data_IF_242247584936
#
_entry.id   IF_242247584936
#
_cell.length_a   1.000
_cell.length_b   1.000
_cell.length_c   1.000
_cell.angle_alpha   90.00
_cell.angle_beta   90.00
_cell.angle_gamma   90.00
#
_symmetry.space_group_name_H-M   'P 1'
#
loop_
_entity.id
_entity.type
_entity.pdbx_description
1 polymer ?
#
# COMPACT_ATOMS: atom_id res chain seq x y z
N UNK A 1 -28.84 17.28 -2.83
CA UNK A 1 -28.48 16.68 -4.16
C UNK A 1 -26.80 16.68 -3.46
N UNK A 2 -26.44 15.97 -2.91
CA UNK A 2 -25.05 16.11 -2.93
C UNK A 2 -23.96 15.83 -4.19
N UNK A 3 -23.63 16.91 -4.65
CA UNK A 3 -22.70 16.96 -6.24
C UNK A 3 -21.66 15.81 -5.59
N UNK A 4 -21.40 14.47 -5.96
CA UNK A 4 -20.46 13.94 -5.84
C UNK A 4 -19.02 14.72 -6.32
N UNK A 5 -18.29 15.44 -5.41
CA UNK A 5 -17.11 15.68 -5.76
C UNK A 5 -16.08 14.83 -6.49
N UNK A 6 -15.79 14.37 -7.77
CA UNK A 6 -15.18 13.85 -8.24
C UNK A 6 -14.03 14.31 -8.80
N UNK A 7 -13.61 15.02 -8.77
CA UNK A 7 -13.03 16.46 -8.79
C UNK A 7 -12.07 15.52 -7.32
N UNK A 8 -12.65 15.60 -6.06
CA UNK A 8 -11.75 15.23 -5.15
C UNK A 8 -10.95 13.82 -5.11
N UNK A 9 -11.78 12.59 -5.63
CA UNK A 9 -11.10 11.22 -5.93
C UNK A 9 -10.35 11.57 -7.31
N UNK A 10 -10.28 12.02 -8.15
CA UNK A 10 -9.01 12.36 -9.40
C UNK A 10 -8.08 12.90 -8.84
N UNK A 11 -8.15 14.06 -7.69
CA UNK A 11 -6.65 14.45 -6.95
C UNK A 11 -5.87 13.57 -6.73
N UNK A 12 -6.96 12.78 -6.03
CA UNK A 12 -5.91 11.38 -4.76
C UNK A 12 -5.37 10.41 -5.58
N UNK A 13 -5.38 10.15 -7.27
CA UNK A 13 -4.45 9.56 -7.84
C UNK A 13 -3.41 9.69 -8.17
N UNK A 14 -2.40 9.03 -7.91
CA UNK A 14 -1.45 8.57 -8.04
C UNK A 14 -0.77 8.77 -9.71
N UNK A 15 0.38 9.84 -9.72
CA UNK A 15 0.84 9.91 -10.99
C UNK A 15 2.26 8.65 -11.37
N UNK A 16 1.76 7.72 -12.10
CA UNK A 16 2.42 6.21 -11.93
C UNK A 16 4.23 6.91 -12.58
N UNK A 17 4.21 8.19 -13.31
CA UNK A 17 5.72 8.38 -13.77
C UNK A 17 6.55 8.79 -12.78
N UNK A 18 5.63 9.61 -11.59
CA UNK A 18 6.80 10.21 -10.70
C UNK A 18 7.15 9.63 -9.34
N UNK A 19 6.14 8.38 -9.32
CA UNK A 19 6.51 7.40 -8.35
C UNK A 19 8.28 6.47 -8.60
N UNK A 20 8.55 6.36 -10.29
CA UNK A 20 9.29 5.72 -10.82
C UNK A 20 10.14 7.00 -10.88
N UNK A 21 10.51 8.07 -10.73
CA UNK A 21 11.75 9.24 -10.94
C UNK A 21 12.33 8.72 -10.13
N UNK A 22 12.51 8.60 -8.49
CA UNK A 22 13.60 8.30 -7.78
C UNK A 22 14.18 7.29 -7.82
N UNK A 23 13.45 6.32 -8.61
CA UNK A 23 14.17 5.01 -8.83
C UNK A 23 15.32 4.93 -10.16
N UNK A 24 14.89 5.50 -10.62
CA UNK A 24 15.35 5.90 -12.11
C UNK A 24 16.66 7.00 -12.18
N UNK A 25 16.68 7.91 -11.10
CA UNK A 25 17.27 8.86 -10.96
C UNK A 25 18.60 8.34 -10.44
N UNK A 26 18.53 7.49 -8.91
CA UNK A 26 19.23 6.28 -8.25
C UNK A 26 19.98 5.55 -9.63
N UNK A 27 19.58 5.00 -10.22
CA UNK A 27 20.03 4.26 -11.47
C UNK A 27 20.64 4.68 -11.81
N UNK A 28 20.82 5.95 -12.19
CA UNK A 28 21.64 6.88 -13.24
C UNK A 28 22.58 7.44 -12.40
N UNK A 29 22.52 8.00 -10.89
CA UNK A 29 23.10 8.41 -9.95
C UNK A 29 24.58 7.62 -9.62
N UNK A 30 23.69 6.12 -9.75
CA UNK A 30 25.42 5.40 -9.53
C UNK A 30 25.61 4.55 -10.53
N UNK A 31 24.63 4.77 -12.19
CA UNK A 31 25.62 4.41 -12.85
C UNK A 31 26.81 5.38 -13.38
N UNK A 32 26.55 6.50 -12.87
CA UNK A 32 27.44 7.68 -12.87
C UNK A 32 28.79 7.65 -12.15
N UNK A 33 28.22 6.94 -11.51
CA UNK A 33 29.47 7.05 -9.98
C UNK A 33 30.39 5.36 -10.52
N UNK A 34 29.68 4.68 -10.91
CA UNK A 34 30.60 3.33 -11.31
C UNK A 34 31.63 3.89 -12.69
N UNK A 35 30.97 4.51 -13.60
CA UNK A 35 31.68 5.16 -14.55
C UNK A 35 32.68 5.64 -14.50
N UNK A 36 32.67 6.95 -13.14
CA UNK A 36 33.86 7.88 -12.70
C UNK A 36 35.11 7.07 -12.12
N UNK A 37 34.80 6.01 -11.46
CA UNK A 37 35.72 4.95 -10.91
C UNK A 37 35.87 3.85 -11.38
N UNK A 38 35.48 3.31 -12.65
CA UNK A 38 36.01 2.17 -13.82
C UNK A 38 35.64 1.22 -12.65
N UNK A 39 34.54 1.66 -12.18
CA UNK A 39 33.75 0.28 -11.90
C UNK A 39 32.95 -0.81 -12.03
N UNK A 40 32.80 -1.97 -12.70
CA UNK A 40 32.24 -2.93 -13.25
C UNK A 40 30.98 -3.32 -12.42
N UNK A 41 30.24 -2.63 -10.80
CA UNK A 41 29.67 -2.97 -10.34
C UNK A 41 27.98 -2.57 -11.42
N UNK A 42 26.88 -3.90 -11.45
CA UNK A 42 25.55 -3.30 -11.89
C UNK A 42 24.63 -3.78 -11.14
N UNK A 43 25.24 -4.34 -9.63
CA UNK A 43 23.78 -5.12 -9.10
C UNK A 43 23.09 -4.11 -8.68
N UNK A 44 22.61 -2.96 -8.37
CA UNK A 44 21.82 -1.99 -8.39
C UNK A 44 21.09 -1.89 -9.12
N UNK A 45 21.61 -1.43 -9.93
CA UNK A 45 20.61 -1.74 -11.31
C UNK A 45 19.92 -1.86 -12.04
N UNK A 46 20.64 -3.69 -11.76
CA UNK A 46 20.11 -4.87 -12.00
C UNK A 46 18.60 -4.87 -10.89
N UNK A 47 18.90 -4.92 -9.75
CA UNK A 47 17.68 -4.86 -8.74
C UNK A 47 16.41 -4.30 -9.17
N UNK A 48 17.13 -2.81 -9.30
CA UNK A 48 16.39 -1.71 -9.53
C UNK A 48 15.14 -2.24 -10.81
N UNK A 49 15.52 -2.36 -11.70
CA UNK A 49 15.24 -3.19 -12.72
C UNK A 49 14.16 -4.55 -12.38
N UNK A 50 14.53 -5.01 -11.26
CA UNK A 50 13.52 -6.16 -11.01
C UNK A 50 12.42 -5.81 -10.37
N UNK A 51 12.81 -4.41 -9.20
CA UNK A 51 11.64 -4.26 -8.29
C UNK A 51 10.33 -3.43 -8.98
N UNK A 52 11.25 -2.86 -9.78
CA UNK A 52 10.63 -1.42 -10.29
C UNK A 52 8.31 -1.87 -10.65
N UNK A 53 8.30 -3.13 -11.21
CA UNK A 53 6.79 -3.37 -10.95
C UNK A 53 6.19 -3.40 -9.73
N UNK A 54 7.14 -4.08 -9.00
CA UNK A 54 6.66 -4.51 -7.39
C UNK A 54 6.55 -2.46 -6.95
N UNK A 55 6.94 -1.83 -7.14
CA UNK A 55 6.95 -0.50 -6.78
C UNK A 55 5.91 0.31 -6.57
N UNK A 56 6.02 0.22 -8.44
CA UNK A 56 4.41 0.41 -9.27
C UNK A 56 2.92 0.02 -8.54
N UNK A 57 3.00 -1.39 -8.46
CA UNK A 57 1.78 -2.16 -8.22
C UNK A 57 0.74 -1.41 -6.93
N UNK A 58 1.53 -0.85 -5.74
CA UNK A 58 0.05 -0.39 -5.11
C UNK A 58 -0.37 0.88 -5.15
N UNK A 59 0.61 2.20 -6.17
CA UNK A 59 0.22 2.77 -7.01
C UNK A 59 -1.16 2.57 -8.34
N UNK A 60 -0.86 1.96 -8.81
CA UNK A 60 -1.57 1.19 -9.84
C UNK A 60 -2.75 0.48 -9.09
N UNK A 61 -2.73 -0.17 -7.89
CA UNK A 61 -3.71 -0.44 -7.56
C UNK A 61 -5.06 0.61 -6.52
N UNK A 62 -4.20 1.11 -6.14
CA UNK A 62 -4.73 2.57 -5.69
C UNK A 62 -5.60 3.75 -6.44
N UNK A 63 -5.28 3.70 -7.53
CA UNK A 63 -6.23 4.77 -8.46
C UNK A 63 -6.71 3.65 -9.31
N UNK A 64 -6.33 2.41 -9.18
CA UNK A 64 -7.98 1.47 -9.34
C UNK A 64 -9.02 1.50 -8.58
N UNK A 65 -8.50 1.36 -7.47
CA UNK A 65 -9.59 1.68 -5.94
C UNK A 65 -10.07 2.92 -6.16
N UNK A 66 -9.48 4.01 -6.79
CA UNK A 66 -9.94 5.25 -6.49
C UNK A 66 -11.27 4.97 -7.61
N UNK A 67 -11.06 4.55 -9.10
CA UNK A 67 -11.94 4.03 -10.02
C UNK A 67 -13.40 3.67 -9.37
N UNK A 68 -13.15 2.82 -8.95
CA UNK A 68 -14.48 1.71 -8.09
C UNK A 68 -15.23 2.40 -7.36
N UNK A 69 -14.94 3.53 -6.44
CA UNK A 69 -15.33 4.35 -5.66
C UNK A 69 -16.07 5.36 -6.44
N UNK A 70 -15.61 5.93 -7.50
CA UNK A 70 -16.20 6.74 -8.26
C UNK A 70 -17.30 6.49 -8.94
N UNK A 71 -17.26 5.32 -9.24
CA UNK A 71 -18.10 4.51 -10.23
C UNK A 71 -18.86 4.38 -9.09
N UNK A 72 -18.79 3.60 -7.88
CA UNK A 72 -20.24 3.56 -7.24
C UNK A 72 -20.75 4.27 -6.58
N UNK A 73 -20.28 5.39 -6.51
CA UNK A 73 -20.82 6.86 -5.70
C UNK A 73 -21.76 7.51 -6.46
N UNK A 74 -21.09 7.65 -8.01
CA UNK A 74 -22.01 7.93 -9.23
C UNK A 74 -23.18 6.75 -9.45
N UNK A 75 -23.25 5.85 -9.53
CA UNK A 75 -24.66 4.68 -9.80
C UNK A 75 -25.41 5.26 -7.99
N UNK A 76 -24.65 5.94 -7.24
CA UNK A 76 -25.84 5.68 -5.66
C UNK A 76 -26.61 7.18 -6.17
N UNK A 77 -26.00 7.90 -6.92
CA UNK A 77 -26.99 8.92 -7.45
C UNK A 77 -27.77 8.75 -8.27
N UNK A 78 -27.58 7.19 -9.34
CA UNK A 78 -28.40 7.16 -9.80
C UNK A 78 -29.55 5.84 -9.62
N UNK A 79 -29.66 5.73 -8.46
CA UNK A 79 -30.41 4.61 -7.62
C UNK A 79 -31.77 5.72 -6.76
N UNK A 80 -31.62 6.97 -7.13
CA UNK A 80 -32.61 7.69 -6.79
C UNK A 80 -33.87 7.65 -8.03
N UNK A 81 -33.58 7.36 -8.77
CA UNK A 81 -34.09 7.54 -10.04
C UNK A 81 -34.33 6.31 -10.90
N UNK A 82 -34.14 5.02 -10.48
CA UNK A 82 -34.39 3.68 -11.68
C UNK A 82 -35.06 2.64 -10.44
N UNK A 83 -35.66 1.65 -11.19
CA UNK A 83 -36.88 0.75 -10.33
C UNK A 83 -36.18 -0.28 -9.58
N UNK A 84 -36.86 -0.63 -8.94
CA UNK A 84 -36.42 -2.10 -8.18
C UNK A 84 -35.15 -2.80 -8.86
N UNK A 85 -35.79 -3.74 -9.46
CA UNK A 85 -34.96 -4.68 -10.61
C UNK A 85 -33.58 -4.34 -10.63
N UNK A 86 -33.44 -2.84 -11.05
CA UNK A 86 -32.05 -2.47 -11.24
C UNK A 86 -30.70 -2.75 -9.68
N UNK A 87 -31.88 -2.78 -8.31
CA UNK A 87 -31.07 -2.58 -7.21
C UNK A 87 -29.46 -4.42 -7.42
N UNK A 88 -30.51 -5.41 -8.23
CA UNK A 88 -29.24 -6.44 -7.60
C UNK A 88 -28.16 -6.23 -8.66
N UNK A 89 -27.94 -5.52 -9.56
CA UNK A 89 -26.82 -5.29 -10.62
C UNK A 89 -25.86 -4.44 -9.86
N UNK A 90 -26.62 -3.56 -8.95
CA UNK A 90 -25.59 -2.58 -7.86
C UNK A 90 -24.69 -3.37 -7.41
N UNK A 91 -25.13 -4.21 -6.40
CA UNK A 91 -25.06 -4.96 -5.29
C UNK A 91 -23.02 -5.29 -5.14
N UNK A 92 -22.94 -5.63 -6.70
CA UNK A 92 -21.58 -6.32 -7.78
C UNK A 92 -20.46 -5.13 -7.43
N UNK A 93 -20.91 -3.90 -7.28
CA UNK A 93 -19.71 -2.76 -7.05
C UNK A 93 -18.84 -3.12 -5.93
N UNK A 94 -19.43 -3.29 -4.96
CA UNK A 94 -19.25 -3.08 -3.26
C UNK A 94 -18.24 -4.43 -3.57
N UNK A 95 -18.43 -5.83 -4.23
CA UNK A 95 -17.10 -6.72 -3.99
C UNK A 95 -16.02 -5.97 -5.11
N UNK A 96 -16.15 -5.08 -6.09
CA UNK A 96 -15.32 -5.05 -6.88
C UNK A 96 -14.23 -3.72 -5.90
N UNK A 97 -14.74 -3.47 -5.30
CA UNK A 97 -14.25 -2.41 -4.01
C UNK A 97 -13.62 -2.97 -3.32
N UNK A 98 -13.85 -4.21 -3.00
CA UNK A 98 -13.13 -5.51 -1.77
C UNK A 98 -12.02 -5.49 -2.51
N UNK A 99 -12.37 -6.19 -3.58
CA UNK A 99 -10.87 -6.84 -4.41
C UNK A 99 -10.03 -5.87 -5.06
N UNK A 100 -10.67 -4.38 -4.73
CA UNK A 100 -9.17 -3.29 -5.25
C UNK A 100 -8.86 -3.25 -3.92
N UNK A 101 -9.39 -3.06 -2.82
CA UNK A 101 -8.64 -3.18 -2.12
C UNK A 101 -7.68 -3.62 -1.19
N UNK A 102 -8.33 -5.06 -1.18
CA UNK A 102 -7.29 -6.57 -1.21
C UNK A 102 -6.05 -6.36 -2.37
N UNK A 103 -6.44 -5.93 -3.05
CA UNK A 103 -5.16 -6.18 -4.45
C UNK A 103 -4.22 -5.02 -3.90
N UNK A 104 -4.90 -4.10 -3.26
CA UNK A 104 -3.75 -2.46 -2.67
C UNK A 104 -2.93 -2.81 -1.94
N UNK A 105 -3.53 -3.73 -0.79
CA UNK A 105 -3.12 -3.91 0.37
C UNK A 105 -1.79 -5.28 0.27
N UNK A 106 -1.76 -6.16 -0.53
CA UNK A 106 -1.53 -7.23 -0.86
C UNK A 106 -0.14 -6.72 -1.67
N UNK A 107 -0.27 -5.47 -2.81
CA UNK A 107 0.46 -5.16 -3.16
C UNK A 107 1.52 -4.29 -2.84
N UNK A 108 1.11 -3.50 -1.86
CA UNK A 108 1.98 -2.98 -0.82
C UNK A 108 2.97 -3.59 0.17
N UNK A 109 2.47 -5.06 0.95
CA UNK A 109 3.37 -6.11 1.04
C UNK A 109 4.07 -6.62 0.70
N UNK A 110 4.01 -7.37 -1.20
CA UNK A 110 4.76 -7.88 -1.71
C UNK A 110 6.31 -6.05 -2.35
N UNK A 111 5.29 -4.79 -2.14
CA UNK A 111 6.64 -3.83 -2.87
C UNK A 111 7.55 -3.99 -1.14
N UNK A 112 7.19 -4.05 -0.15
CA UNK A 112 7.55 -4.00 1.21
C UNK A 112 8.61 -4.99 1.10
N UNK A 113 8.34 -6.34 0.57
CA UNK A 113 9.29 -7.51 0.55
C UNK A 113 10.13 -7.53 -0.28
N UNK A 114 10.20 -7.00 -1.91
CA UNK A 114 10.95 -6.56 -2.72
C UNK A 114 12.17 -5.58 -2.50
N UNK A 115 11.54 -4.09 -1.85
CA UNK A 115 12.76 -3.39 -1.29
C UNK A 115 13.83 -4.18 -0.76
N UNK A 116 13.57 -5.10 0.55
CA UNK A 116 14.42 -5.68 1.06
C UNK A 116 15.66 -6.13 0.21
N UNK A 117 15.81 -6.51 -1.25
CA UNK A 117 16.93 -6.41 -1.83
C UNK A 117 17.79 -5.72 -2.30
N UNK A 118 17.02 -4.32 -2.02
CA UNK A 118 17.60 -2.81 -2.06
C UNK A 118 18.71 -2.67 -0.44
N UNK A 119 17.95 -3.07 0.46
CA UNK A 119 18.43 -2.73 1.54
C UNK A 119 19.54 -3.74 1.80
N UNK A 120 20.00 -5.12 1.54
CA UNK A 120 20.79 -5.93 1.16
C UNK A 120 21.97 -5.56 0.66
N UNK A 121 21.71 -4.44 -0.04
CA UNK A 121 22.64 -4.33 -1.13
C UNK A 121 23.31 -3.13 -0.24
N UNK A 122 22.94 -2.51 0.20
CA UNK A 122 23.83 -1.26 1.21
C UNK A 122 24.08 -2.00 2.79
N UNK A 123 23.61 -2.74 3.14
CA UNK A 123 23.70 -3.71 4.38
C UNK A 123 24.64 -4.97 4.75
N UNK A 124 25.64 -5.59 4.03
CA UNK A 124 25.99 -6.50 4.60
C UNK A 124 25.52 -7.79 5.79
N UNK A 125 24.94 -6.84 6.99
CA UNK A 125 24.91 -8.22 7.68
C UNK A 125 23.26 -7.84 8.17
N UNK A 126 22.20 -7.36 7.24
CA UNK A 126 20.93 -8.01 6.85
C UNK A 126 21.00 -9.20 6.41
N UNK A 127 21.05 -9.71 7.33
CA UNK A 127 20.91 -11.27 7.19
C UNK A 127 19.36 -11.70 6.14
N UNK A 128 19.27 -12.78 5.65
CA UNK A 128 18.87 -13.82 5.03
C UNK A 128 17.23 -13.39 5.18
N UNK A 129 16.73 -12.24 5.85
CA UNK A 129 14.85 -12.34 6.00
C UNK A 129 14.82 -11.45 4.10
N UNK A 130 13.69 -12.59 3.89
CA UNK A 130 13.02 -12.63 2.61
C UNK A 130 11.68 -12.17 2.64
N UNK A 131 11.03 -11.57 4.34
CA UNK A 131 9.93 -10.77 4.66
C UNK A 131 10.51 -9.46 5.36
N UNK A 132 9.66 -8.46 4.93
CA UNK A 132 9.98 -7.46 5.52
C UNK A 132 9.06 -7.43 6.94
N UNK A 133 8.16 -8.00 7.05
CA UNK A 133 7.83 -8.68 8.91
C UNK A 133 6.93 -7.58 9.40
N UNK A 134 6.36 -8.21 10.41
CA UNK A 134 5.72 -6.84 11.22
C UNK A 134 5.98 -7.40 12.63
N UNK A 135 5.56 -6.00 13.78
CA UNK A 135 5.54 -6.50 14.87
C UNK A 135 4.33 -6.89 15.59
N UNK A 136 3.85 -7.80 16.18
CA UNK A 136 2.86 -8.34 16.92
C UNK A 136 2.47 -7.57 18.21
N UNK A 137 1.35 -6.77 17.81
CA UNK A 137 0.75 -5.73 19.40
C UNK A 137 1.01 -6.61 20.76
N UNK A 138 0.27 -7.72 20.57
CA UNK A 138 0.02 -8.80 21.45
C UNK A 138 1.18 -8.80 22.54
N UNK A 139 2.09 -9.25 22.20
CA UNK A 139 3.44 -9.81 21.94
C UNK A 139 4.50 -9.08 22.18
N UNK A 140 4.48 -7.59 21.45
CA UNK A 140 5.64 -6.85 20.97
C UNK A 140 6.71 -7.87 20.52
N UNK A 141 6.41 -9.07 19.86
CA UNK A 141 7.52 -9.69 19.01
C UNK A 141 7.38 -9.24 17.77
N UNK A 142 8.93 -8.96 17.01
CA UNK A 142 8.49 -8.63 15.65
C UNK A 142 9.16 -9.78 14.58
N UNK A 143 9.40 -10.17 13.95
CA UNK A 143 9.36 -10.71 12.21
C UNK A 143 9.77 -10.27 11.00
N UNK A 144 10.19 -11.27 10.43
CA UNK A 144 10.66 -10.62 9.55
C UNK A 144 12.23 -9.37 9.81
N UNK A 145 12.54 -9.05 8.40
CA UNK A 145 13.33 -7.50 8.79
C UNK A 145 13.21 -6.24 9.76
N UNK A 146 11.30 -6.70 10.54
CA UNK A 146 11.07 -6.01 11.82
C UNK A 146 11.79 -6.31 12.61
N UNK A 147 12.50 -7.77 13.13
CA UNK A 147 13.43 -8.44 13.85
C UNK A 147 14.36 -7.44 14.22
N UNK A 148 14.97 -7.41 13.05
CA UNK A 148 16.30 -6.44 13.05
C UNK A 148 15.94 -5.28 13.15
N UNK A 149 14.98 -4.68 12.59
CA UNK A 149 15.16 -3.04 12.85
C UNK A 149 15.00 -2.62 14.36
N UNK A 150 14.17 -3.59 15.46
CA UNK A 150 13.93 -3.09 16.58
C UNK A 150 14.81 -3.29 17.31
N UNK A 151 15.73 -4.23 16.87
CA UNK A 151 16.67 -4.85 17.78
C UNK A 151 18.35 -3.74 17.92
N UNK A 152 18.47 -3.52 16.46
CA UNK A 152 19.30 -3.04 16.03
C UNK A 152 19.51 -0.71 15.28
N UNK A 153 17.96 -0.42 15.64
CA UNK A 153 17.49 0.52 15.15
C UNK A 153 18.55 1.73 15.70
N UNK A 154 18.62 1.93 17.08
CA UNK A 154 19.82 2.78 18.03
C UNK A 154 20.89 3.27 17.10
N UNK A 155 21.40 2.24 16.61
CA UNK A 155 22.72 1.83 16.00
C UNK A 155 22.54 2.20 14.63
N UNK A 156 21.87 2.22 14.07
CA UNK A 156 22.17 2.31 12.76
C UNK A 156 20.79 3.62 11.98
N UNK A 157 21.08 4.58 11.24
CA UNK A 157 20.10 5.38 10.67
C UNK A 157 19.48 5.28 9.83
N UNK A 158 19.55 4.08 8.68
CA UNK A 158 18.73 3.11 7.70
C UNK A 158 17.51 2.36 8.38
N UNK A 159 18.10 1.69 9.48
CA UNK A 159 17.18 0.85 10.14
C UNK A 159 16.07 1.99 11.43
N UNK A 160 16.74 3.16 11.87
CA UNK A 160 16.18 3.79 12.67
C UNK A 160 14.84 4.14 11.67
N UNK A 161 15.25 5.07 10.50
CA UNK A 161 14.32 5.91 9.45
C UNK A 161 13.18 4.48 9.12
N UNK A 162 13.45 2.82 9.26
CA UNK A 162 12.62 2.53 8.56
C UNK A 162 11.76 2.12 9.43
N UNK A 163 12.05 2.20 10.78
CA UNK A 163 11.32 1.96 12.26
C UNK A 163 10.28 3.00 11.83
N UNK A 164 10.53 4.22 11.89
CA UNK A 164 9.88 5.63 11.76
C UNK A 164 9.10 5.08 10.87
N UNK A 165 9.42 5.13 9.67
CA UNK A 165 7.94 4.68 8.75
C UNK A 165 7.32 3.52 9.06
N UNK A 166 7.52 2.69 9.71
CA UNK A 166 7.07 1.68 10.02
C UNK A 166 5.79 2.28 10.86
N UNK A 167 6.33 2.88 12.03
CA UNK A 167 5.30 3.47 12.94
C UNK A 167 3.88 4.42 11.83
N UNK A 168 4.63 5.10 11.07
CA UNK A 168 4.08 6.34 10.71
C UNK A 168 2.78 5.97 9.63
N UNK A 169 3.27 4.83 8.83
CA UNK A 169 2.24 4.31 7.53
C UNK A 169 2.10 2.99 7.63
N UNK A 170 3.16 2.19 7.24
CA UNK A 170 3.53 0.53 7.02
C UNK A 170 2.95 -0.24 8.34
N UNK A 171 2.16 0.07 8.68
CA UNK A 171 1.75 -0.82 9.99
C UNK A 171 0.16 -0.63 9.81
N UNK A 172 -0.59 0.37 9.36
CA UNK A 172 -1.66 0.64 9.25
C UNK A 172 -2.35 0.21 7.81
N UNK A 173 -1.12 -0.16 6.58
CA UNK A 173 -1.63 -1.59 5.64
C UNK A 173 -1.21 -2.66 6.19
N UNK A 174 -0.56 -3.03 6.54
CA UNK A 174 0.30 -4.38 6.92
C UNK A 174 -0.64 -4.98 8.34
N UNK A 175 -1.37 -4.29 8.67
CA UNK A 175 -2.42 -5.02 9.64
C UNK A 175 -3.77 -5.17 9.52
N UNK A 176 -4.21 -4.27 8.57
CA UNK A 176 -5.50 -5.26 7.41
C UNK A 176 -5.85 -6.25 6.83
N UNK A 177 -4.08 -5.94 6.30
CA UNK A 177 -3.50 -7.02 5.00
C UNK A 177 -4.12 -8.40 5.88
N UNK A 178 -3.06 -8.53 6.76
CA UNK A 178 -3.04 -9.73 7.62
C UNK A 178 -4.22 -10.30 8.44
N UNK A 179 -5.17 -9.39 8.27
CA UNK A 179 -6.49 -9.77 8.85
C UNK A 179 -7.46 -10.32 7.91
N UNK A 180 -7.55 -9.62 6.87
CA UNK A 180 -8.43 -10.37 5.31
C UNK A 180 -7.70 -11.08 4.81
N UNK A 181 -6.16 -11.80 4.60
CA UNK A 181 -5.61 -12.99 4.28
C UNK A 181 -6.34 -14.21 5.18
N UNK A 182 -6.09 -13.78 6.45
CA UNK A 182 -5.85 -15.17 7.27
C UNK A 182 -7.12 -15.10 8.37
N UNK A 183 -8.39 -13.99 8.63
CA UNK A 183 -9.12 -14.65 9.24
C UNK A 183 -10.49 -13.94 8.79
N UNK A 184 -10.80 -12.81 8.09
CA UNK A 184 -12.52 -12.49 7.87
C UNK A 184 -11.96 -11.13 6.41
N UNK A 185 -13.44 -10.82 5.96
CA UNK A 185 -13.57 -10.24 4.83
C UNK A 185 -14.06 -8.96 4.82
N UNK A 186 -13.64 -8.14 4.12
CA UNK A 186 -13.88 -6.81 4.54
C UNK A 186 -14.90 -6.22 4.33
N UNK A 187 -15.64 -5.49 5.68
CA UNK A 187 -17.20 -4.98 4.89
C UNK A 187 -16.93 -2.95 4.84
N UNK A 188 -18.25 -2.83 3.63
CA UNK A 188 -17.58 -1.34 3.61
C UNK A 188 -18.76 -0.57 4.57
N UNK A 189 -18.66 0.70 5.17
CA UNK A 189 -19.36 1.48 5.51
C UNK A 189 -19.37 2.57 4.85
N UNK A 190 -20.07 3.13 4.73
CA UNK A 190 -19.71 5.05 4.12
C UNK A 190 -20.08 5.72 5.42
N UNK A 191 -19.67 6.67 5.33
CA UNK A 191 -19.99 8.12 6.33
C UNK A 191 -19.90 9.38 5.91
N UNK A 192 -20.36 10.19 6.21
CA UNK A 192 -20.66 11.78 5.56
C UNK A 192 -20.04 12.68 6.46
N UNK A 193 -18.40 12.93 5.50
CA UNK A 193 -17.70 14.33 6.60
C UNK A 193 -17.82 15.53 5.07
N UNK A 194 -18.44 16.83 5.80
CA UNK A 194 -18.33 17.76 4.93
C UNK A 194 -19.11 17.64 3.30
N UNK A 195 -20.07 17.34 3.20
CA UNK A 195 -21.37 16.70 2.24
C UNK A 195 -20.08 15.91 1.32
N UNK A 196 -19.38 14.33 1.82
CA UNK A 196 -18.41 13.56 0.83
C UNK A 196 -18.83 12.56 1.63
N UNK A 197 -19.00 11.62 0.33
CA UNK A 197 -19.38 10.34 1.34
C UNK A 197 -18.11 9.39 1.39
N UNK A 198 -17.48 9.22 2.17
CA UNK A 198 -16.23 8.02 2.29
C UNK A 198 -16.54 7.34 3.40
N UNK A 199 -15.68 6.03 1.96
CA UNK A 199 -15.76 4.77 2.73
C UNK A 199 -14.86 4.61 3.68
N UNK A 200 -15.20 3.78 4.73
CA UNK A 200 -14.55 3.19 5.63
C UNK A 200 -14.43 1.59 5.85
N UNK A 201 -13.00 1.10 5.74
CA UNK A 201 -13.29 -0.33 5.67
C UNK A 201 -12.87 -1.02 6.78
N UNK A 202 -13.67 -2.10 6.83
CA UNK A 202 -13.93 -2.76 8.63
C UNK A 202 -13.24 -4.47 7.81
N UNK A 203 -12.35 -4.87 8.85
CA UNK A 203 -12.03 -6.05 8.80
C UNK A 203 -11.81 -6.51 10.47
N UNK A 204 -11.76 -7.90 10.84
CA UNK A 204 -11.51 -8.83 12.04
C UNK A 204 -10.24 -9.36 11.76
N UNK A 205 -9.59 -9.17 13.01
CA UNK A 205 -8.49 -9.91 13.67
C UNK A 205 -8.59 -10.21 14.84
N UNK A 206 -9.14 -11.83 14.65
CA UNK A 206 -9.17 -12.20 16.65
C UNK A 206 -9.77 -11.74 17.15
N UNK A 207 -11.42 -11.34 17.07
CA UNK A 207 -12.22 -10.63 18.32
C UNK A 207 -12.17 -8.92 17.63
N UNK A 208 -10.60 -8.32 17.42
CA UNK A 208 -10.53 -7.15 17.23
C UNK A 208 -11.35 -6.68 16.04
N UNK A 209 -11.95 -5.42 16.28
CA UNK A 209 -12.54 -4.65 14.90
C UNK A 209 -10.64 -4.27 14.66
N UNK A 210 -10.59 -3.88 13.31
CA UNK A 210 -9.57 -2.50 12.23
C UNK A 210 -10.70 -2.23 11.67
N UNK A 211 -10.84 -1.01 11.75
CA UNK A 211 -11.27 0.13 10.93
C UNK A 211 -10.11 0.90 10.20
N UNK A 212 -10.03 0.91 8.56
CA UNK A 212 -9.13 1.72 8.14
C UNK A 212 -9.79 2.69 7.06
N UNK A 213 -9.82 4.04 6.58
CA UNK A 213 -10.55 4.77 5.73
C UNK A 213 -9.38 4.95 4.43
N UNK A 214 -9.79 5.07 3.45
CA UNK A 214 -9.34 5.42 1.69
C UNK A 214 -7.43 6.41 2.28
N UNK A 215 -7.86 6.67 3.04
CA UNK A 215 -6.27 7.91 3.76
C UNK A 215 -5.71 7.36 4.11
N UNK A 216 -5.70 5.66 4.68
CA UNK A 216 -4.54 5.04 5.18
C UNK A 216 -4.13 4.11 4.45
N UNK A 217 -4.75 4.13 3.56
CA UNK A 217 -4.35 3.03 1.94
C UNK A 217 -3.44 4.02 1.79
#
# INVERSE_FOLDING_TARGET
MSEINEEYYLNEKYNLEEILNPLYNTKQKYYEWCTKRDIEDYSLIFVIDQIKASCLSPAYNYNRLVDEIIQDLFWDQIKYTISEEQWVSMGRRTEQIIIAVQNCLISIKIALDRLIKIIRLYKSGIAEYTTFGHIDEKTNKAKGLMAQVVRDREKDEILQYIYQEYDKWIRKCVEPRDAIIHYDDITIKYYFDNMKEIPEFICRKNEKQISFSFEDI
#
